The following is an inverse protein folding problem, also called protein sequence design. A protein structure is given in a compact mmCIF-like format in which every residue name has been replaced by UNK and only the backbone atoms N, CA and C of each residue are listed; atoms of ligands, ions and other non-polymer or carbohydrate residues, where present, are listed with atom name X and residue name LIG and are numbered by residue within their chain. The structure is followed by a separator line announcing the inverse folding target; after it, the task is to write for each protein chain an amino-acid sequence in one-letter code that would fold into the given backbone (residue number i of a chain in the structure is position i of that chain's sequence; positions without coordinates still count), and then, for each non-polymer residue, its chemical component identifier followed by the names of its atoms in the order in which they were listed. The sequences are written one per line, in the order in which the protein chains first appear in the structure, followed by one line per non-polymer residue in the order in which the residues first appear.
data_IF_942360497081
#
_entry.id   IF_942360497081
#
_cell.length_a   1.000
_cell.length_b   1.000
_cell.length_c   1.000
_cell.angle_alpha   90.00
_cell.angle_beta   90.00
_cell.angle_gamma   90.00
#
_symmetry.space_group_name_H-M   'P 1'
#
loop_
_entity.id
_entity.type
_entity.pdbx_description
1 polymer ?
#
# COMPACT_ATOMS: atom_id res chain seq x y z
N UNK A 1 -96.96 -37.23 -29.63
CA UNK A 1 -96.67 -38.88 -30.52
C UNK A 1 -96.99 -39.80 -30.09
N UNK A 2 -97.77 -40.46 -29.37
CA UNK A 2 -98.85 -41.55 -29.25
C UNK A 2 -99.71 -41.81 -30.09
N UNK A 3 -100.90 -40.50 -30.16
CA UNK A 3 -101.76 -40.53 -31.49
C UNK A 3 -101.19 -40.78 -33.10
N UNK A 4 -99.99 -40.47 -33.53
CA UNK A 4 -99.82 -40.58 -34.62
C UNK A 4 -99.37 -41.98 -35.15
N UNK A 5 -98.98 -43.18 -34.15
CA UNK A 5 -98.65 -44.39 -34.09
C UNK A 5 -99.76 -45.23 -34.37
N UNK A 6 -100.93 -45.13 -34.23
CA UNK A 6 -102.11 -45.81 -34.29
C UNK A 6 -102.85 -46.05 -36.22
N UNK A 7 -102.17 -45.20 -36.73
CA UNK A 7 -102.77 -44.72 -38.17
C UNK A 7 -101.57 -44.83 -38.86
N UNK A 8 -100.21 -45.07 -38.54
CA UNK A 8 -98.86 -46.11 -39.47
C UNK A 8 -99.24 -46.85 -40.25
N UNK A 9 -98.92 -46.81 -41.48
CA UNK A 9 -98.99 -48.84 -42.33
C UNK A 9 -97.60 -49.14 -41.38
N UNK A 10 -98.08 -51.01 -41.70
CA UNK A 10 -96.74 -52.10 -41.19
C UNK A 10 -95.67 -51.76 -41.67
N UNK A 11 -95.50 -50.73 -43.06
CA UNK A 11 -94.24 -50.33 -43.67
C UNK A 11 -93.72 -49.23 -43.01
N UNK A 12 -94.13 -48.14 -43.01
CA UNK A 12 -93.75 -47.15 -41.74
C UNK A 12 -92.89 -47.43 -40.65
N UNK A 13 -93.78 -48.46 -40.08
CA UNK A 13 -93.43 -49.38 -38.97
C UNK A 13 -92.41 -49.68 -38.99
N UNK A 14 -92.28 -50.00 -40.02
CA UNK A 14 -90.75 -51.28 -40.17
C UNK A 14 -89.71 -50.42 -40.61
N UNK A 15 -89.90 -49.43 -41.06
CA UNK A 15 -88.79 -48.33 -41.67
C UNK A 15 -88.12 -47.36 -40.13
N UNK A 16 -89.37 -47.03 -38.77
CA UNK A 16 -89.02 -46.21 -38.01
C UNK A 16 -88.27 -47.62 -37.03
N UNK A 17 -88.68 -48.62 -37.12
CA UNK A 17 -88.20 -49.93 -36.63
C UNK A 17 -86.32 -50.22 -36.65
N UNK A 18 -86.55 -50.10 -38.08
CA UNK A 18 -85.03 -50.39 -38.87
C UNK A 18 -83.96 -48.91 -38.50
N UNK A 19 -84.91 -47.86 -38.73
CA UNK A 19 -84.24 -46.60 -38.09
C UNK A 19 -83.27 -46.52 -36.98
N UNK A 20 -84.32 -47.03 -35.95
CA UNK A 20 -84.10 -46.77 -34.68
C UNK A 20 -83.12 -48.03 -34.38
N UNK A 21 -82.76 -49.10 -35.34
CA UNK A 21 -82.21 -50.17 -34.74
C UNK A 21 -80.85 -49.70 -35.65
N UNK A 22 -80.61 -48.55 -36.33
CA UNK A 22 -79.61 -48.16 -36.72
C UNK A 22 -78.66 -47.12 -36.25
N UNK A 23 -79.98 -46.30 -35.06
CA UNK A 23 -79.24 -44.92 -33.96
C UNK A 23 -78.94 -46.03 -33.01
N UNK A 24 -79.76 -47.20 -32.22
CA UNK A 24 -78.66 -47.74 -31.21
C UNK A 24 -77.38 -48.20 -31.87
N UNK A 25 -77.61 -48.62 -33.01
CA UNK A 25 -76.14 -49.03 -33.19
C UNK A 25 -74.97 -47.83 -33.44
N UNK A 26 -75.55 -46.75 -33.96
CA UNK A 26 -74.53 -45.73 -33.75
C UNK A 26 -73.97 -45.21 -32.41
N UNK A 27 -75.19 -45.40 -31.48
CA UNK A 27 -75.19 -44.81 -29.74
C UNK A 27 -74.17 -45.79 -29.82
N UNK A 28 -74.14 -47.21 -29.70
CA UNK A 28 -73.52 -47.55 -28.99
C UNK A 28 -71.90 -47.89 -29.22
N UNK A 29 -71.79 -47.57 -30.59
CA UNK A 29 -70.34 -47.59 -31.46
C UNK A 29 -69.86 -46.13 -30.98
N UNK A 30 -70.14 -44.96 -30.47
CA UNK A 30 -70.18 -43.70 -29.85
C UNK A 30 -69.74 -44.07 -28.34
N UNK A 31 -70.60 -44.91 -28.21
CA UNK A 31 -70.24 -45.31 -26.06
C UNK A 31 -68.91 -45.97 -26.42
N UNK A 32 -68.53 -47.44 -27.39
CA UNK A 32 -67.30 -47.41 -27.32
C UNK A 32 -66.21 -46.62 -27.48
N UNK A 33 -66.40 -45.92 -28.45
CA UNK A 33 -65.79 -44.64 -28.50
C UNK A 33 -64.79 -44.44 -27.57
N UNK A 34 -65.78 -43.33 -26.72
CA UNK A 34 -65.94 -42.45 -25.62
C UNK A 34 -65.86 -43.53 -24.57
N UNK A 35 -66.01 -44.94 -24.02
CA UNK A 35 -65.23 -45.42 -23.16
C UNK A 35 -63.58 -46.34 -23.42
N UNK A 36 -63.16 -46.25 -24.25
CA UNK A 36 -62.29 -45.65 -25.22
C UNK A 36 -61.27 -44.60 -24.82
N UNK A 37 -61.69 -43.63 -24.98
CA UNK A 37 -61.05 -42.15 -25.08
C UNK A 37 -60.79 -41.77 -23.25
N UNK A 38 -61.90 -42.30 -22.46
CA UNK A 38 -62.13 -42.47 -20.93
C UNK A 38 -60.65 -43.02 -20.29
N UNK A 39 -60.85 -44.49 -21.20
CA UNK A 39 -59.28 -45.21 -20.52
C UNK A 39 -58.12 -44.52 -21.22
N UNK A 40 -58.10 -43.99 -22.01
CA UNK A 40 -56.73 -43.00 -22.16
C UNK A 40 -56.74 -41.94 -21.58
N UNK A 41 -57.57 -41.29 -21.22
CA UNK A 41 -57.63 -40.02 -19.98
C UNK A 41 -57.06 -40.55 -18.65
N UNK A 42 -57.61 -41.35 -18.28
CA UNK A 42 -56.94 -42.17 -17.04
C UNK A 42 -55.47 -42.62 -16.70
N UNK A 43 -55.14 -43.40 -18.04
CA UNK A 43 -53.98 -43.14 -18.36
C UNK A 43 -52.75 -42.58 -18.42
N UNK A 44 -53.40 -41.06 -18.87
CA UNK A 44 -52.67 -40.56 -18.78
C UNK A 44 -52.92 -39.31 -17.54
N UNK A 45 -54.08 -39.26 -16.85
CA UNK A 45 -53.98 -38.65 -15.77
C UNK A 45 -53.06 -39.35 -14.47
N UNK A 46 -53.11 -40.17 -14.84
CA UNK A 46 -51.74 -41.53 -13.75
C UNK A 46 -50.54 -40.76 -13.86
N UNK A 47 -50.35 -40.73 -15.21
CA UNK A 47 -48.62 -40.16 -15.97
C UNK A 47 -48.77 -38.51 -15.23
N UNK A 48 -49.55 -37.62 -15.29
CA UNK A 48 -49.54 -36.33 -14.61
C UNK A 48 -49.37 -36.38 -13.14
N UNK A 49 -49.87 -37.06 -12.44
CA UNK A 49 -50.02 -37.70 -11.06
C UNK A 49 -48.46 -38.07 -10.71
N UNK A 50 -47.84 -38.87 -11.31
CA UNK A 50 -46.31 -39.19 -11.45
C UNK A 50 -45.53 -37.87 -11.75
N UNK A 51 -45.54 -37.43 -12.68
CA UNK A 51 -44.95 -36.19 -13.01
C UNK A 51 -44.95 -35.06 -11.81
N UNK A 52 -46.08 -35.05 -11.24
CA UNK A 52 -46.27 -33.96 -10.56
C UNK A 52 -45.86 -34.47 -9.12
N UNK A 53 -45.76 -35.81 -8.74
CA UNK A 53 -45.06 -36.32 -7.83
C UNK A 53 -43.07 -35.97 -7.53
N UNK A 54 -43.13 -36.15 -9.13
CA UNK A 54 -41.53 -36.32 -9.58
C UNK A 54 -40.85 -34.54 -9.19
N UNK A 55 -41.48 -33.75 -9.41
CA UNK A 55 -41.12 -32.09 -10.09
C UNK A 55 -41.65 -31.35 -8.47
N UNK A 56 -42.43 -32.26 -7.24
CA UNK A 56 -42.70 -31.70 -5.74
C UNK A 56 -41.51 -31.91 -5.39
N UNK A 57 -40.81 -33.17 -5.34
CA UNK A 57 -39.54 -33.71 -4.74
C UNK A 57 -38.37 -32.96 -5.19
N UNK A 58 -38.38 -32.24 -6.42
CA UNK A 58 -37.36 -31.26 -6.90
C UNK A 58 -37.29 -30.15 -6.49
N UNK A 59 -38.71 -29.82 -6.62
CA UNK A 59 -39.43 -28.33 -5.77
C UNK A 59 -38.32 -28.23 -4.28
N UNK A 60 -38.16 -29.36 -3.78
CA UNK A 60 -38.05 -29.08 -2.41
C UNK A 60 -36.52 -29.12 -1.97
N UNK A 61 -35.93 -29.84 -3.28
CA UNK A 61 -34.17 -30.10 -3.53
C UNK A 61 -34.49 -28.48 -3.82
N UNK A 62 -34.81 -27.79 -5.02
CA UNK A 62 -34.62 -26.35 -4.95
C UNK A 62 -34.84 -25.42 -3.86
N UNK A 63 -35.83 -25.00 -3.46
CA UNK A 63 -35.84 -24.80 -1.87
C UNK A 63 -35.29 -25.12 -0.96
N UNK A 64 -34.53 -25.73 -0.71
CA UNK A 64 -33.21 -26.45 0.08
C UNK A 64 -31.93 -25.70 -0.56
N UNK A 65 -31.70 -25.42 -1.85
CA UNK A 65 -30.10 -25.21 -2.28
C UNK A 65 -30.60 -23.52 -2.21
N UNK A 66 -31.80 -23.06 -2.39
CA UNK A 66 -31.52 -21.56 -1.91
C UNK A 66 -31.25 -21.41 -0.39
N UNK A 67 -32.20 -21.84 0.23
CA UNK A 67 -32.01 -21.84 1.87
C UNK A 67 -30.28 -21.58 1.89
N UNK A 68 -29.29 -22.70 1.44
CA UNK A 68 -28.10 -23.13 1.43
C UNK A 68 -27.15 -21.46 1.26
N UNK A 69 -27.91 -21.86 -0.04
CA UNK A 69 -27.29 -20.13 -1.28
C UNK A 69 -27.78 -18.66 -0.19
N UNK A 70 -28.71 -18.67 0.29
CA UNK A 70 -29.27 -17.12 1.39
C UNK A 70 -28.68 -17.72 2.20
N UNK A 71 -27.70 -18.71 2.51
CA UNK A 71 -26.92 -18.42 4.40
C UNK A 71 -25.34 -18.47 3.91
N UNK A 72 -24.98 -19.24 2.89
CA UNK A 72 -23.99 -18.38 2.58
C UNK A 72 -23.76 -17.21 1.60
N UNK A 73 -24.68 -16.42 1.04
CA UNK A 73 -24.36 -15.14 0.73
C UNK A 73 -24.53 -13.96 2.20
N UNK A 74 -25.52 -14.43 2.96
CA UNK A 74 -25.15 -13.45 4.44
C UNK A 74 -24.15 -13.82 5.15
N UNK A 75 -23.50 -15.11 5.31
CA UNK A 75 -21.94 -14.98 5.10
C UNK A 75 -20.78 -14.27 4.63
N UNK A 76 -21.11 -14.42 3.16
CA UNK A 76 -20.27 -13.40 2.44
C UNK A 76 -20.23 -11.75 3.14
N UNK A 77 -21.77 -11.70 2.72
CA UNK A 77 -22.04 -10.22 3.28
C UNK A 77 -21.12 -9.69 4.88
N UNK A 78 -21.45 -10.56 5.52
CA UNK A 78 -20.68 -10.61 7.01
C UNK A 78 -18.87 -10.23 7.10
N UNK A 79 -18.42 -10.63 6.11
CA UNK A 79 -17.07 -11.06 5.60
C UNK A 79 -16.39 -9.62 4.86
N UNK A 80 -17.52 -9.00 4.21
CA UNK A 80 -17.27 -8.54 3.51
C UNK A 80 -17.49 -6.73 4.46
N UNK A 81 -18.08 -6.83 5.33
CA UNK A 81 -18.35 -5.77 6.26
C UNK A 81 -17.28 -6.06 7.33
N UNK A 82 -16.52 -7.14 7.55
CA UNK A 82 -15.17 -6.80 8.40
C UNK A 82 -14.35 -6.76 7.61
N UNK A 83 -14.08 -6.89 6.56
CA UNK A 83 -13.18 -6.92 5.58
C UNK A 83 -12.89 -4.87 5.38
N UNK A 84 -13.82 -4.47 5.18
CA UNK A 84 -14.66 -2.63 5.25
C UNK A 84 -13.83 -2.40 6.60
N UNK A 85 -14.09 -2.79 7.46
CA UNK A 85 -13.64 -2.12 8.36
C UNK A 85 -12.13 -2.37 8.97
N UNK A 86 -11.68 -3.42 8.50
CA UNK A 86 -9.82 -3.45 8.62
C UNK A 86 -9.31 -2.42 7.70
N UNK A 87 -10.13 -2.41 6.85
CA UNK A 87 -9.78 -1.44 5.48
C UNK A 87 -9.46 -0.22 5.78
N UNK A 88 -10.54 0.32 7.09
CA UNK A 88 -10.53 1.69 7.28
C UNK A 88 -9.23 2.06 8.27
N UNK A 89 -8.91 0.65 9.22
CA UNK A 89 -7.37 1.01 9.91
C UNK A 89 -6.61 0.83 9.30
N UNK A 90 -6.35 0.39 8.38
CA UNK A 90 -5.27 -0.16 7.46
C UNK A 90 -5.13 1.32 7.13
N UNK A 91 -5.91 2.06 6.41
CA UNK A 91 -5.59 3.42 5.78
C UNK A 91 -5.32 4.30 6.84
N UNK A 92 -5.81 4.33 8.26
CA UNK A 92 -5.28 5.37 9.38
C UNK A 92 -4.05 5.34 9.68
N UNK A 93 -3.79 3.54 9.53
CA UNK A 93 -2.09 3.35 9.89
C UNK A 93 -1.15 3.76 9.09
N UNK A 94 -1.67 3.75 7.89
CA UNK A 94 -0.77 4.38 6.64
C UNK A 94 -0.73 5.89 6.29
N UNK A 95 -1.65 6.75 6.87
CA UNK A 95 -1.65 8.47 7.14
C UNK A 95 -0.71 8.55 8.42
N UNK A 96 -0.53 7.48 9.44
CA UNK A 96 0.09 8.16 10.91
C UNK A 96 1.60 7.52 10.44
N UNK A 97 1.80 6.86 9.54
CA UNK A 97 3.43 5.94 9.38
C UNK A 97 3.35 6.85 8.52
N UNK A 98 2.88 7.66 7.19
CA UNK A 98 3.24 9.15 6.47
C UNK A 98 3.78 10.02 7.27
N UNK A 99 2.89 10.49 8.35
CA UNK A 99 3.63 11.81 8.77
C UNK A 99 4.25 11.19 9.68
N UNK A 100 4.73 10.27 10.67
CA UNK A 100 6.11 10.01 10.94
C UNK A 100 7.32 10.01 10.13
N UNK A 101 6.95 9.17 8.72
CA UNK A 101 8.61 9.56 7.98
C UNK A 101 8.52 10.62 7.66
N UNK A 102 7.73 11.81 7.68
CA UNK A 102 8.04 13.31 7.08
C UNK A 102 8.58 13.73 8.41
N UNK A 103 8.46 13.50 9.92
CA UNK A 103 9.09 13.92 10.88
C UNK A 103 10.60 13.75 10.89
N UNK A 104 10.94 12.13 10.79
CA UNK A 104 12.19 11.83 10.44
C UNK A 104 12.58 13.00 9.19
N UNK A 105 12.44 13.03 7.93
CA UNK A 105 13.25 13.29 7.41
C UNK A 105 13.39 14.31 7.37
N UNK A 106 12.90 15.32 8.65
CA UNK A 106 12.82 16.97 8.79
C UNK A 106 14.23 16.83 9.96
N UNK A 107 14.15 15.61 10.50
CA UNK A 107 15.42 15.61 11.15
C UNK A 107 16.38 15.27 10.82
N UNK A 108 16.40 14.11 9.94
CA UNK A 108 18.32 13.85 9.04
C UNK A 108 18.27 14.87 8.19
N UNK A 109 17.41 15.79 7.84
CA UNK A 109 17.79 17.39 7.14
C UNK A 109 18.60 18.21 8.31
N UNK A 110 17.76 18.64 9.62
CA UNK A 110 18.57 19.41 10.85
C UNK A 110 19.76 18.59 11.25
N UNK A 111 19.85 17.06 11.01
CA UNK A 111 21.19 16.16 11.80
C UNK A 111 22.84 16.92 10.45
N UNK A 112 22.00 16.57 9.13
CA UNK A 112 22.63 17.22 8.02
C UNK A 112 23.36 18.45 8.30
N UNK A 113 22.37 19.29 8.28
CA UNK A 113 23.17 20.60 8.99
C UNK A 113 24.15 20.65 9.89
N UNK A 114 23.87 19.94 11.03
CA UNK A 114 24.67 20.12 12.39
C UNK A 114 26.10 19.51 11.87
N UNK A 115 25.82 18.56 11.09
CA UNK A 115 27.28 17.90 10.60
C UNK A 115 28.57 18.29 9.62
N UNK A 116 27.50 19.38 9.34
CA UNK A 116 28.06 20.35 8.08
C UNK A 116 29.06 21.40 9.38
N UNK A 117 27.81 21.71 9.98
CA UNK A 117 28.79 23.02 11.20
C UNK A 117 29.73 22.28 11.93
N UNK A 118 29.86 20.71 12.64
CA UNK A 118 30.68 20.11 13.35
C UNK A 118 32.00 19.96 11.97
N UNK A 119 31.83 19.50 11.24
CA UNK A 119 33.05 19.10 9.84
C UNK A 119 33.64 20.66 9.48
N UNK A 120 32.74 21.73 9.52
CA UNK A 120 33.64 22.81 9.49
C UNK A 120 34.54 23.74 10.69
N UNK A 121 34.05 23.02 11.94
CA UNK A 121 34.59 22.84 13.16
C UNK A 121 35.93 22.43 13.51
N UNK A 122 35.78 21.41 12.53
CA UNK A 122 37.24 20.20 13.24
C UNK A 122 38.38 21.28 12.43
N UNK A 123 37.46 21.20 10.98
CA UNK A 123 39.00 21.83 10.07
C UNK A 123 39.20 23.16 10.54
N UNK A 124 38.77 23.40 11.09
CA UNK A 124 39.72 25.37 11.49
C UNK A 124 40.32 24.32 13.34
N UNK A 125 39.91 23.99 13.76
CA UNK A 125 40.41 23.24 14.95
C UNK A 125 42.33 22.19 14.29
N UNK A 126 41.77 21.71 13.25
CA UNK A 126 43.12 21.28 12.68
C UNK A 126 44.10 21.54 11.85
N UNK A 127 43.78 22.76 11.53
CA UNK A 127 44.36 24.32 10.88
C UNK A 127 44.99 25.51 12.22
N UNK A 128 44.72 25.58 13.33
CA UNK A 128 45.53 25.60 14.73
C UNK A 128 46.08 24.75 15.17
N UNK A 129 45.61 23.32 15.27
CA UNK A 129 46.57 22.29 15.43
C UNK A 129 48.24 22.79 14.69
N UNK A 130 47.49 22.64 13.49
CA UNK A 130 49.00 23.12 12.60
C UNK A 130 50.25 23.94 13.01
N UNK A 131 48.89 24.80 12.62
CA UNK A 131 49.72 26.29 12.84
C UNK A 131 50.70 26.30 14.92
N UNK A 132 50.02 25.73 15.32
CA UNK A 132 51.15 25.64 17.24
C UNK A 132 52.48 24.37 17.01
N UNK A 133 52.21 23.67 16.09
CA UNK A 133 53.17 22.66 15.64
C UNK A 133 54.20 23.37 15.09
N UNK A 134 54.02 24.08 14.13
CA UNK A 134 54.95 24.79 13.61
C UNK A 134 55.59 26.00 14.48
N UNK A 135 54.51 26.41 15.41
CA UNK A 135 55.62 27.79 16.42
C UNK A 135 55.95 26.61 17.21
N UNK A 136 56.27 25.31 17.54
CA UNK A 136 56.73 25.11 19.18
C UNK A 136 58.24 24.06 18.41
N UNK A 137 57.96 23.70 16.68
CA UNK A 137 59.44 23.35 16.07
C UNK A 137 60.33 24.56 16.41
N UNK A 138 59.66 25.95 16.19
CA UNK A 138 60.70 26.97 16.00
C UNK A 138 61.17 27.10 17.43
N UNK A 139 60.21 27.11 18.69
CA UNK A 139 60.71 27.74 19.77
C UNK A 139 62.36 26.16 19.86
N UNK A 140 61.82 25.15 19.56
CA UNK A 140 63.10 24.28 19.96
C UNK A 140 64.11 24.44 19.01
N UNK A 141 63.89 25.14 17.58
CA UNK A 141 64.99 25.57 17.20
C UNK A 141 65.71 26.80 18.23
N UNK A 142 65.46 27.97 18.78
CA UNK A 142 65.72 28.79 19.58
C UNK A 142 66.44 28.15 20.76
N UNK A 143 65.50 27.52 21.36
CA UNK A 143 66.11 26.87 22.45
C UNK A 143 67.52 26.22 22.16
N UNK A 144 67.52 25.20 20.88
CA UNK A 144 68.99 24.69 20.91
C UNK A 144 70.51 25.55 20.33
N UNK A 145 69.73 26.67 19.55
CA UNK A 145 70.79 27.83 19.11
C UNK A 145 71.28 28.77 20.65
N UNK A 146 70.33 28.89 21.41
CA UNK A 146 70.40 29.16 22.73
C UNK A 146 71.24 28.35 23.66
N UNK A 147 71.70 27.10 23.58
CA UNK A 147 72.16 26.14 24.34
C UNK A 147 73.61 25.95 23.66
N UNK A 148 74.04 26.12 22.19
CA UNK A 148 75.15 26.22 21.34
C UNK A 148 75.64 27.40 22.23
N UNK A 149 75.46 28.58 22.20
CA UNK A 149 75.92 29.98 22.45
C UNK A 149 76.18 29.91 24.32
N UNK A 150 75.35 29.12 25.02
CA UNK A 150 75.52 29.10 26.21
C UNK A 150 76.97 28.67 27.08
N UNK A 151 77.59 26.95 25.83
CA UNK A 151 78.58 26.33 26.18
C UNK A 151 79.70 27.20 25.46
N UNK A 152 79.62 28.06 24.53
CA UNK A 152 80.69 29.04 24.20
C UNK A 152 80.91 29.77 25.09
N UNK A 153 79.99 30.57 25.88
CA UNK A 153 80.08 31.27 27.15
C UNK A 153 80.95 30.94 28.26
N UNK A 154 80.41 29.41 28.51
CA UNK A 154 81.35 28.47 29.27
C UNK A 154 82.45 28.37 29.30
N UNK A 155 82.56 27.96 27.76
CA UNK A 155 84.03 27.66 26.99
C UNK A 155 85.23 28.96 27.60
N UNK A 156 84.45 30.04 27.35
CA UNK A 156 85.02 31.86 26.99
C UNK A 156 85.67 31.94 28.61
N UNK A 157 84.56 31.82 29.56
CA UNK A 157 84.97 31.52 30.91
C UNK A 157 85.91 30.38 31.20
N UNK A 158 86.05 29.65 30.89
CA UNK A 158 87.65 28.53 31.77
C UNK A 158 88.45 29.24 31.16
N UNK A 159 88.41 30.12 29.71
CA UNK A 159 89.87 30.50 29.37
C UNK A 159 90.15 31.93 30.55
N UNK A 160 89.04 32.48 30.70
CA UNK A 160 88.96 33.62 31.21
C UNK A 160 89.94 33.22 32.98
N UNK A 161 89.28 32.11 33.35
CA UNK A 161 89.67 31.65 34.54
C UNK A 161 91.16 31.02 34.54
N UNK A 162 91.64 30.62 33.34
CA UNK A 162 92.72 30.20 33.18
C UNK A 162 93.67 31.60 33.30
N UNK A 163 93.38 32.39 32.24
CA UNK A 163 94.58 33.80 32.43
C UNK A 163 94.62 34.41 33.66
N UNK A 164 93.44 34.37 34.60
CA UNK A 164 93.57 34.93 36.22
C UNK A 164 94.54 33.71 36.56
N UNK A 165 94.58 32.60 36.67
CA UNK A 165 95.45 31.49 37.35
C UNK A 165 97.05 32.02 37.23
N UNK A 166 97.31 32.22 35.49
CA UNK A 166 98.33 32.54 35.10
C UNK A 166 99.11 33.69 35.52
N UNK A 167 98.29 34.85 35.99
CA UNK A 167 98.27 36.24 36.31
C UNK A 167 98.77 36.25 37.87
N UNK A 168 97.99 35.38 38.41
CA UNK A 168 98.59 35.07 39.90
C UNK A 168 99.31 34.63 40.28
N UNK A 169 100.12 33.60 39.31
CA UNK A 169 101.46 32.69 39.59
C UNK A 169 102.56 34.40 39.02
N UNK A 170 102.16 35.03 37.88
CA UNK A 170 102.95 36.00 37.30
C UNK A 170 103.20 37.08 38.47
N UNK A 171 102.34 36.93 39.33
CA UNK A 171 102.37 38.35 40.49
C UNK A 171 102.61 37.54 41.34
N UNK A 172 102.86 36.05 42.14
CA UNK A 172 103.83 35.72 42.86
C UNK A 172 105.26 35.26 42.67
N UNK A 173 105.37 35.50 41.05
CA UNK A 173 107.01 35.91 40.51
C UNK A 173 107.27 37.16 41.01
N UNK A 174 106.33 38.20 40.90
CA UNK A 174 106.86 39.90 41.20
C UNK A 174 106.93 39.91 42.18
N UNK A 175 106.25 39.13 43.46
CA UNK A 175 106.17 39.37 44.62
C UNK A 175 107.53 38.78 45.25
N UNK A 176 108.29 37.36 44.81
CA UNK A 176 109.61 36.99 44.80
C UNK A 176 110.78 37.66 44.45
N UNK A 177 110.69 38.67 43.29
CA UNK A 177 111.28 39.65 42.93
C UNK A 177 111.48 40.86 43.50
N UNK A 178 110.39 41.07 44.36
CA UNK A 178 109.68 42.56 45.74
C UNK A 178 110.54 41.73 46.71
N UNK A 179 110.45 40.31 46.90
CA UNK A 179 111.29 40.12 48.56
C UNK A 179 112.93 40.40 48.23
N UNK A 180 113.61 40.19 47.25
CA UNK A 180 115.00 40.43 46.74
C UNK A 180 115.14 41.56 46.59
N UNK A 181 114.44 42.70 46.25
CA UNK A 181 114.67 43.93 46.34
C UNK A 181 114.53 44.42 47.71
N UNK A 182 113.39 43.96 48.39
CA UNK A 182 113.51 43.85 49.97
C UNK A 182 114.60 43.91 51.08
N UNK A 183 115.29 43.45 50.39
CA UNK A 183 116.26 42.26 51.38
C UNK A 183 117.95 43.40 50.77
N UNK A 184 117.56 44.24 49.81
CA UNK A 184 118.68 45.60 49.50
C UNK A 184 118.41 46.45 49.82
N UNK A 185 116.40 47.02 50.29
CA UNK A 185 116.20 48.24 50.89
C UNK A 185 116.85 48.17 52.38
N UNK A 186 116.46 47.10 53.07
CA UNK A 186 116.88 46.92 54.65
C UNK A 186 118.34 47.32 55.12
N UNK A 187 118.97 47.54 53.88
CA UNK A 187 120.54 47.92 54.59
C UNK A 187 120.56 49.46 54.01
N UNK A 188 119.75 50.14 53.27
CA UNK A 188 119.59 51.53 53.45
C UNK A 188 118.39 52.35 54.24
N UNK A 189 118.53 52.95 55.01
CA UNK A 189 117.86 53.64 56.03
C UNK A 189 116.34 53.81 56.88
N UNK A 190 116.40 53.43 58.05
CA UNK A 190 116.93 54.82 58.61
C UNK A 190 116.30 55.96 58.02
N UNK A 191 115.67 56.18 57.26
CA UNK A 191 114.93 57.21 56.78
C UNK A 191 113.30 57.16 56.77
N UNK A 192 113.25 57.67 58.37
CA UNK A 192 112.10 58.69 59.32
C UNK A 192 110.40 58.60 58.60
N UNK A 193 109.79 58.31 59.62
CA UNK A 193 108.56 59.14 60.23
C UNK A 193 107.44 59.66 59.25
N UNK A 194 107.09 59.02 58.17
CA UNK A 194 105.64 59.17 57.43
C UNK A 194 104.80 57.70 57.02
N UNK A 195 104.46 56.83 58.53
CA UNK A 195 103.63 56.06 57.76
C UNK A 195 102.58 55.92 59.19
N UNK A 196 102.69 56.40 60.41
CA UNK A 196 101.53 57.00 61.33
C UNK A 196 99.94 56.46 60.64
N UNK A 197 99.69 56.93 59.11
CA UNK A 197 98.52 57.11 59.17
C UNK A 197 97.80 55.49 58.13
N UNK A 198 98.60 54.56 57.99
CA UNK A 198 98.40 53.26 57.45
C UNK A 198 97.29 52.15 58.40
N UNK A 199 97.39 52.80 59.88
CA UNK A 199 96.65 51.90 60.61
C UNK A 199 95.08 52.08 60.17
N UNK A 200 94.32 53.24 59.93
CA UNK A 200 93.37 53.55 59.89
C UNK A 200 92.51 52.62 58.67
N UNK A 201 93.32 51.96 57.68
CA UNK A 201 92.53 51.35 56.64
C UNK A 201 92.21 50.03 56.89
N UNK A 202 93.00 49.26 57.62
CA UNK A 202 92.76 47.93 57.64
C UNK A 202 91.43 47.34 58.54
N UNK A 203 90.57 48.55 58.88
CA UNK A 203 89.12 48.36 59.46
C UNK A 203 88.33 48.29 58.48
N UNK A 204 88.40 48.70 57.36
CA UNK A 204 87.61 49.04 56.76
C UNK A 204 87.41 47.39 55.47
N UNK A 205 88.72 47.16 55.52
CA UNK A 205 88.15 45.55 54.14
C UNK A 205 87.42 44.19 54.52
N UNK A 206 87.70 44.55 56.61
CA UNK A 206 86.65 43.60 57.39
C UNK A 206 85.22 43.49 57.17
N UNK A 207 84.83 44.81 56.98
CA UNK A 207 83.59 45.06 56.73
C UNK A 207 82.97 45.01 55.17
N UNK A 208 83.69 45.12 54.03
CA UNK A 208 83.10 44.44 52.95
C UNK A 208 83.22 43.04 52.70
N UNK A 209 84.07 42.28 53.22
CA UNK A 209 83.57 40.64 53.21
C UNK A 209 82.78 40.10 54.02
N UNK A 210 81.78 40.67 54.84
CA UNK A 210 80.94 40.55 55.25
C UNK A 210 79.35 40.77 54.92
N UNK A 211 79.53 41.94 54.29
CA UNK A 211 79.05 42.42 53.06
C UNK A 211 78.35 41.28 52.59
N UNK A 212 79.21 40.85 51.44
CA UNK A 212 78.83 39.82 50.08
C UNK A 212 78.79 39.07 50.54
N UNK A 213 79.33 37.94 51.66
CA UNK A 213 78.52 36.59 52.59
C UNK A 213 76.79 37.04 52.36
N UNK A 214 76.43 38.00 53.19
CA UNK A 214 74.40 37.91 53.41
C UNK A 214 73.69 38.43 51.73
N UNK A 215 74.83 39.05 50.95
CA UNK A 215 74.30 38.68 49.93
C UNK A 215 74.06 37.88 48.97
N UNK A 216 74.71 36.59 49.07
CA UNK A 216 75.09 34.98 48.72
C UNK A 216 73.57 34.16 49.46
N UNK A 217 73.46 34.49 50.76
CA UNK A 217 72.74 33.28 51.75
C UNK A 217 71.65 34.13 51.39
N UNK A 218 70.98 35.72 50.91
CA UNK A 218 69.49 35.62 50.36
C UNK A 218 69.47 35.15 49.02
N UNK A 219 70.59 35.12 48.24
CA UNK A 219 70.45 34.84 47.02
C UNK A 219 69.78 33.45 46.64
N UNK A 220 70.67 32.75 47.67
CA UNK A 220 70.38 31.04 47.75
C UNK A 220 69.21 30.86 49.03
N UNK A 221 68.32 31.61 49.47
CA UNK A 221 67.43 31.09 50.12
C UNK A 221 65.93 31.72 49.12
N UNK A 222 66.31 32.56 48.34
CA UNK A 222 65.13 32.73 47.35
C UNK A 222 65.43 31.89 45.96
N UNK A 223 66.67 30.85 45.43
CA UNK A 223 66.64 30.17 45.26
C UNK A 223 66.05 28.86 45.67
N UNK A 224 66.13 28.31 46.92
CA UNK A 224 65.31 27.40 47.63
C UNK A 224 64.12 27.77 47.28
N UNK A 225 63.48 28.71 47.72
CA UNK A 225 62.26 28.94 47.57
C UNK A 225 61.70 28.97 46.25
N UNK A 226 62.14 29.17 45.20
CA UNK A 226 61.86 29.01 43.71
C UNK A 226 61.69 27.78 43.08
N UNK A 227 63.13 27.01 43.97
CA UNK A 227 63.14 25.63 43.38
C UNK A 227 61.69 24.42 44.33
N UNK A 228 61.35 24.67 45.54
CA UNK A 228 60.16 24.28 45.78
C UNK A 228 58.78 24.50 44.91
N UNK A 229 58.27 25.72 44.82
CA UNK A 229 57.57 26.38 43.74
C UNK A 229 57.48 25.27 42.95
N UNK A 230 58.68 24.97 42.12
CA UNK A 230 58.84 24.35 40.67
C UNK A 230 58.38 22.53 41.06
N UNK A 231 59.01 22.35 42.23
CA UNK A 231 58.20 20.67 42.68
C UNK A 231 57.31 20.39 43.02
N UNK A 232 56.49 21.48 43.36
CA UNK A 232 54.95 21.19 43.53
C UNK A 232 54.19 21.77 42.77
N UNK A 233 54.58 22.56 41.28
CA UNK A 233 54.18 22.34 40.10
C UNK A 233 54.18 21.44 39.41
N UNK A 234 55.12 20.63 39.36
CA UNK A 234 55.54 19.18 38.85
C UNK A 234 54.95 18.15 39.11
N UNK A 235 54.72 18.24 40.59
CA UNK A 235 53.59 17.42 41.62
C UNK A 235 52.07 17.08 41.12
N UNK A 236 51.57 18.64 40.69
CA UNK A 236 50.27 19.03 40.61
C UNK A 236 50.48 18.70 39.01
N UNK A 237 51.15 18.62 37.93
CA UNK A 237 51.08 18.28 36.40
C UNK A 237 51.53 16.59 36.38
N UNK A 238 51.96 15.78 37.42
CA UNK A 238 52.17 14.72 37.63
C UNK A 238 50.60 14.10 38.08
N UNK A 239 50.22 14.41 38.82
CA UNK A 239 48.49 13.98 38.79
C UNK A 239 47.39 13.93 38.01
N UNK A 240 47.37 15.41 37.24
CA UNK A 240 47.15 16.02 36.03
C UNK A 240 46.98 14.77 34.82
N UNK A 241 48.19 14.69 34.17
CA UNK A 241 48.99 13.24 33.71
C UNK A 241 48.36 12.21 34.05
N UNK A 242 48.31 11.60 35.12
CA UNK A 242 47.61 10.57 35.44
C UNK A 242 46.12 10.41 35.18
N UNK A 243 45.17 11.68 35.48
CA UNK A 243 43.99 11.70 35.17
C UNK A 243 43.70 11.74 33.64
N UNK A 244 44.24 12.28 32.75
CA UNK A 244 44.26 12.12 31.35
C UNK A 244 44.58 10.73 30.92
N UNK A 245 45.61 10.50 31.29
CA UNK A 245 46.14 8.71 30.78
C UNK A 245 44.22 7.22 31.47
N UNK A 246 43.78 7.92 32.68
CA UNK A 246 42.48 7.19 32.90
C UNK A 246 41.48 7.95 31.99
N UNK A 247 41.43 8.79 31.43
CA UNK A 247 40.39 9.36 30.25
C UNK A 247 40.56 8.78 29.43
N UNK A 248 41.87 8.43 28.98
CA UNK A 248 42.06 8.10 27.24
C UNK A 248 41.80 6.38 27.31
N UNK A 249 42.17 5.83 28.30
CA UNK A 249 41.69 4.09 28.54
C UNK A 249 40.25 4.19 28.36
N UNK A 250 39.46 4.89 28.99
CA UNK A 250 37.91 5.01 29.37
C UNK A 250 37.15 5.15 27.66
N UNK A 251 37.78 5.75 27.06
CA UNK A 251 37.57 6.06 25.38
C UNK A 251 37.85 5.26 24.57
N UNK A 252 39.33 4.47 24.91
CA UNK A 252 39.79 3.30 24.21
C UNK A 252 38.64 2.26 23.95
N UNK A 253 38.48 1.70 25.27
CA UNK A 253 37.51 1.21 25.70
C UNK A 253 36.20 1.43 24.77
N UNK A 254 35.53 2.82 25.14
CA UNK A 254 34.21 3.22 24.25
C UNK A 254 34.43 2.56 22.89
N UNK A 255 35.12 3.10 22.38
CA UNK A 255 35.78 2.91 20.89
C UNK A 255 35.86 1.34 20.26
N UNK A 256 35.92 0.36 21.09
CA UNK A 256 36.53 -0.80 20.65
C UNK A 256 34.66 -1.24 21.01
N UNK A 257 34.10 -0.94 21.97
CA UNK A 257 32.68 -1.32 22.19
C UNK A 257 31.46 -0.76 21.37
N UNK A 258 31.94 0.02 20.43
CA UNK A 258 30.90 0.72 19.38
C UNK A 258 31.81 0.26 18.20
N UNK A 259 32.98 -0.18 18.07
CA UNK A 259 33.27 -0.92 17.13
C UNK A 259 32.71 -2.97 16.82
N UNK A 260 32.48 -2.92 17.85
CA UNK A 260 31.66 -4.22 18.08
C UNK A 260 30.12 -4.46 17.56
N UNK A 261 29.83 -3.12 18.41
CA UNK A 261 28.68 -2.76 17.88
C UNK A 261 27.82 -2.31 16.41
N UNK A 262 28.78 -1.96 15.75
CA UNK A 262 28.86 -1.49 14.14
C UNK A 262 28.63 -2.38 13.67
N UNK A 263 30.06 -4.08 13.83
CA UNK A 263 29.81 -4.92 13.51
C UNK A 263 28.52 -5.89 13.73
N UNK A 264 28.02 -5.73 14.26
CA UNK A 264 26.44 -6.79 14.75
C UNK A 264 25.14 -6.08 13.45
N UNK A 265 25.33 -4.52 13.46
CA UNK A 265 24.56 -3.89 12.89
C UNK A 265 25.03 -4.15 11.19
N UNK A 266 26.07 -4.41 10.67
CA UNK A 266 26.40 -4.57 9.50
C UNK A 266 25.63 -6.10 8.60
N UNK A 267 25.86 -6.98 10.30
CA UNK A 267 25.28 -8.50 9.81
C UNK A 267 24.00 -8.82 9.77
N UNK A 268 23.61 -7.89 10.63
CA UNK A 268 21.68 -7.66 10.78
C UNK A 268 21.51 -7.25 9.03
N UNK A 269 21.85 -6.00 8.48
CA UNK A 269 21.44 -5.53 7.07
C UNK A 269 21.77 -6.46 6.16
N UNK A 270 23.07 -7.24 6.49
CA UNK A 270 22.72 -8.44 5.02
C UNK A 270 21.82 -9.38 5.02
N UNK A 271 21.55 -9.63 6.26
CA UNK A 271 20.04 -10.47 6.72
C UNK A 271 19.19 -10.51 6.47
N UNK A 272 18.61 -9.27 6.60
CA UNK A 272 17.41 -7.65 5.76
C UNK A 272 17.83 -7.76 4.60
N UNK A 273 18.74 -8.54 3.43
CA UNK A 273 18.73 -7.59 2.09
C UNK A 273 18.75 -9.13 1.96
N UNK A 274 18.82 -10.14 2.14
CA UNK A 274 18.98 -11.54 1.67
C UNK A 274 17.20 -12.10 2.11
N UNK A 275 16.34 -11.46 2.98
CA UNK A 275 15.22 -11.52 3.31
C UNK A 275 14.69 -11.00 2.07
N UNK A 276 15.15 -9.49 2.08
CA UNK A 276 14.02 -8.54 0.82
C UNK A 276 14.44 -9.55 -0.61
N UNK A 277 15.28 -9.57 -1.01
CA UNK A 277 15.41 -10.20 -2.11
C UNK A 277 14.27 -11.59 -2.39
N UNK A 278 13.99 -12.26 -1.24
CA UNK A 278 13.27 -13.09 -1.30
C UNK A 278 11.44 -13.00 -1.17
N UNK A 279 11.53 -11.99 -0.80
CA UNK A 279 10.29 -11.26 -1.19
C UNK A 279 9.68 -10.55 -2.38
N UNK A 280 10.63 -9.82 -3.07
CA UNK A 280 10.82 -9.45 -4.17
C UNK A 280 10.87 -11.07 -5.34
N UNK A 281 10.92 -11.78 -5.17
CA UNK A 281 10.88 -12.62 -5.80
C UNK A 281 9.76 -13.37 -5.80
N UNK A 282 9.11 -13.36 -4.80
CA UNK A 282 7.59 -14.00 -4.34
C UNK A 282 6.50 -12.88 -4.69
N UNK A 283 6.44 -11.80 -4.93
CA UNK A 283 5.64 -10.73 -5.08
C UNK A 283 5.70 -10.69 -6.98
N UNK A 284 7.11 -10.98 -7.66
CA UNK A 284 7.02 -11.36 -8.96
C UNK A 284 5.88 -12.55 -9.42
N UNK A 285 5.96 -13.98 -8.79
CA UNK A 285 5.50 -15.22 -8.96
C UNK A 285 3.69 -14.68 -8.42
N UNK A 286 3.78 -13.71 -7.60
CA UNK A 286 1.69 -13.74 -7.69
C UNK A 286 1.66 -12.32 -8.73
N UNK A 287 2.02 -11.75 -9.55
CA UNK A 287 2.09 -10.74 -10.28
C UNK A 287 1.49 -11.63 -11.55
N UNK A 288 2.47 -12.70 -11.72
CA UNK A 288 2.52 -13.57 -12.69
C UNK A 288 1.31 -13.98 -12.91
N UNK A 289 0.92 -14.87 -11.46
CA UNK A 289 -0.49 -15.57 -11.28
C UNK A 289 -1.61 -14.71 -11.58
N UNK A 290 -1.69 -13.33 -10.85
CA UNK A 290 -2.80 -12.57 -11.32
C UNK A 290 -2.88 -12.19 -12.97
N UNK A 291 -1.71 -12.13 -13.56
CA UNK A 291 -1.73 -11.50 -14.95
C UNK A 291 -2.60 -12.88 -15.53
N UNK A 292 -2.13 -13.91 -15.05
CA UNK A 292 -2.97 -15.79 -15.99
C UNK A 292 -4.58 -15.75 -15.40
N UNK A 293 -4.99 -15.02 -14.28
CA UNK A 293 -6.12 -14.87 -13.46
C UNK A 293 -7.37 -14.10 -14.44
N UNK A 294 -6.62 -13.34 -14.65
CA UNK A 294 -6.77 -11.89 -15.90
C UNK A 294 -7.72 -12.38 -17.07
N UNK A 295 -6.69 -13.41 -17.72
CA UNK A 295 -6.90 -14.05 -19.01
C UNK A 295 -7.94 -14.55 -18.79
N UNK A 296 -8.21 -15.57 -18.15
CA UNK A 296 -9.07 -16.35 -17.63
C UNK A 296 -10.28 -15.93 -17.30
N UNK A 297 -10.39 -14.53 -16.47
CA UNK A 297 -11.66 -14.34 -15.98
C UNK A 297 -12.31 -13.68 -17.51
N UNK A 298 -11.17 -12.90 -18.50
CA UNK A 298 -12.01 -12.09 -19.77
C UNK A 298 -12.62 -13.49 -20.24
N UNK A 299 -11.68 -14.60 -20.49
CA UNK A 299 -13.12 -15.45 -21.20
C UNK A 299 -14.01 -16.02 -20.69
N UNK A 300 -13.54 -16.25 -19.72
CA UNK A 300 -15.02 -16.88 -18.41
C UNK A 300 -16.46 -15.58 -18.53
N UNK A 301 -15.75 -14.35 -18.72
CA UNK A 301 -16.96 -13.43 -19.15
C UNK A 301 -17.70 -13.34 -20.62
N UNK A 302 -16.83 -13.48 -21.39
CA UNK A 302 -16.99 -13.74 -22.77
C UNK A 302 -17.81 -14.77 -23.18
N UNK A 303 -17.79 -15.88 -22.60
CA UNK A 303 -18.14 -17.09 -22.64
C UNK A 303 -19.53 -17.22 -21.60
N UNK A 304 -19.67 -16.42 -20.75
CA UNK A 304 -20.85 -16.17 -20.36
C UNK A 304 -21.78 -15.38 -20.68
N UNK A 305 -21.37 -14.09 -21.49
CA UNK A 305 -21.85 -13.25 -22.72
C UNK A 305 -22.28 -13.94 -23.71
N UNK A 306 -21.83 -14.86 -24.11
CA UNK A 306 -22.43 -15.83 -25.37
C UNK A 306 -23.36 -16.63 -24.95
N UNK A 307 -23.14 -17.60 -23.51
CA UNK A 307 -24.52 -18.28 -23.09
C UNK A 307 -25.74 -17.57 -23.27
N UNK A 308 -25.44 -16.01 -22.21
CA UNK A 308 -26.52 -15.34 -22.54
C UNK A 308 -27.48 -15.03 -23.59
N UNK A 309 -26.70 -15.00 -24.64
CA UNK A 309 -27.60 -13.88 -25.76
C UNK A 309 -28.06 -15.60 -26.46
N UNK A 310 -27.15 -16.79 -26.17
CA UNK A 310 -28.04 -17.80 -26.98
C UNK A 310 -29.72 -18.68 -26.20
N UNK A 311 -29.42 -17.92 -25.14
CA UNK A 311 -30.30 -18.36 -23.99
C UNK A 311 -31.68 -17.54 -24.88
N UNK A 312 -31.49 -16.11 -24.82
CA UNK A 312 -32.83 -14.69 -25.05
C UNK A 312 -33.04 -15.44 -26.35
N UNK A 313 -32.03 -15.52 -27.51
CA UNK A 313 -32.40 -16.06 -28.91
C UNK A 313 -32.99 -17.15 -29.29
N UNK A 314 -33.21 -17.93 -27.82
CA UNK A 314 -33.85 -19.47 -28.02
C UNK A 314 -35.08 -18.93 -27.97
N UNK A 315 -35.62 -18.52 -26.80
CA UNK A 315 -36.84 -17.99 -26.22
C UNK A 315 -37.70 -17.14 -27.10
N UNK A 316 -36.64 -16.23 -28.13
CA UNK A 316 -37.25 -14.91 -28.89
C UNK A 316 -37.91 -16.23 -29.84
N UNK A 317 -37.17 -17.27 -30.00
CA UNK A 317 -36.98 -18.37 -31.58
C UNK A 317 -38.81 -19.26 -31.15
N UNK A 318 -38.57 -19.25 -30.28
CA UNK A 318 -39.87 -20.54 -29.67
C UNK A 318 -41.22 -19.76 -29.76
N UNK A 319 -41.34 -18.24 -28.98
CA UNK A 319 -42.63 -17.21 -29.33
C UNK A 319 -42.89 -17.09 -30.65
N UNK A 320 -42.04 -16.75 -31.24
CA UNK A 320 -42.20 -16.26 -32.54
C UNK A 320 -42.99 -17.44 -33.29
N UNK A 321 -41.95 -18.88 -33.33
CA UNK A 321 -42.77 -19.89 -33.97
C UNK A 321 -43.96 -20.15 -34.01
N UNK A 322 -44.40 -20.29 -32.48
CA UNK A 322 -45.64 -20.56 -31.87
C UNK A 322 -46.75 -19.49 -31.96
N UNK A 323 -46.39 -18.19 -32.41
CA UNK A 323 -47.08 -17.22 -32.48
C UNK A 323 -47.55 -16.98 -34.13
N UNK A 324 -46.23 -17.53 -34.76
CA UNK A 324 -46.43 -17.37 -36.51
C UNK A 324 -47.33 -18.23 -36.96
N UNK A 325 -46.96 -19.80 -36.05
CA UNK A 325 -48.21 -20.67 -36.69
C UNK A 325 -49.95 -20.58 -36.56
N UNK A 326 -49.47 -19.96 -35.27
CA UNK A 326 -50.67 -19.81 -35.15
C UNK A 326 -51.69 -18.19 -35.54
N UNK A 327 -50.81 -17.45 -35.92
CA UNK A 327 -51.13 -15.77 -36.09
C UNK A 327 -52.49 -15.41 -34.94
N UNK A 328 -52.55 -16.23 -33.82
CA UNK A 328 -54.15 -15.74 -32.77
C UNK A 328 -53.56 -15.77 -31.61
N UNK A 329 -53.72 -14.15 -31.03
CA UNK A 329 -53.79 -14.18 -29.26
C UNK A 329 -54.35 -13.77 -28.85
N UNK A 330 -55.22 -13.98 -27.58
CA UNK A 330 -56.30 -13.54 -26.67
C UNK A 330 -57.39 -13.05 -27.83
N UNK A 331 -57.60 -14.04 -28.66
CA UNK A 331 -58.96 -14.27 -29.25
C UNK A 331 -58.93 -13.47 -30.13
N UNK A 332 -57.84 -12.68 -30.85
CA UNK A 332 -57.71 -11.60 -32.24
C UNK A 332 -56.68 -12.38 -33.09
N UNK A 333 -56.95 -12.87 -34.00
CA UNK A 333 -56.34 -12.88 -35.08
C UNK A 333 -55.68 -11.82 -36.06
N UNK A 334 -54.49 -12.06 -36.61
CA UNK A 334 -53.37 -11.44 -37.03
C UNK A 334 -53.12 -11.85 -38.33
N UNK A 335 -53.02 -11.02 -39.67
CA UNK A 335 -52.55 -11.61 -40.76
C UNK A 335 -50.87 -11.30 -41.03
N UNK A 336 -50.38 -10.89 -40.30
CA UNK A 336 -48.57 -10.74 -40.50
C UNK A 336 -47.98 -11.17 -39.11
N UNK A 337 -46.95 -11.50 -38.74
CA UNK A 337 -46.18 -11.62 -37.75
C UNK A 337 -44.71 -11.40 -38.18
N UNK A 338 -43.88 -10.51 -37.56
CA UNK A 338 -42.74 -9.99 -37.87
C UNK A 338 -41.52 -10.45 -36.39
N UNK A 339 -40.65 -10.78 -37.17
CA UNK A 339 -39.38 -10.49 -35.90
C UNK A 339 -38.41 -9.60 -35.52
N UNK A 340 -38.01 -9.65 -34.71
CA UNK A 340 -36.33 -8.07 -34.72
C UNK A 340 -36.77 -7.25 -35.83
N UNK A 341 -37.68 -6.53 -35.26
CA UNK A 341 -38.05 -5.34 -35.89
C UNK A 341 -37.08 -4.00 -35.50
N UNK A 342 -36.24 -3.20 -36.38
CA UNK A 342 -35.22 -2.81 -35.38
C UNK A 342 -35.44 -1.38 -36.20
N UNK A 343 -35.74 -0.71 -36.17
CA UNK A 343 -36.13 1.22 -35.96
C UNK A 343 -34.81 1.88 -35.80
N UNK A 344 -34.64 3.24 -36.84
CA UNK A 344 -33.61 4.24 -36.11
C UNK A 344 -34.21 5.08 -37.05
N UNK A 345 -34.57 6.33 -36.19
CA UNK A 345 -35.05 7.87 -36.51
C UNK A 345 -33.66 8.55 -36.17
N UNK A 346 -33.06 8.98 -37.24
CA UNK A 346 -31.86 9.66 -37.30
C UNK A 346 -31.68 10.87 -36.88
N UNK A 347 -32.86 12.04 -37.26
CA UNK A 347 -33.30 13.31 -36.75
C UNK A 347 -34.08 12.96 -35.19
N UNK A 348 -34.64 12.70 -34.32
CA UNK A 348 -35.05 11.82 -32.97
C UNK A 348 -34.09 11.37 -32.30
N UNK A 349 -33.15 10.75 -32.79
CA UNK A 349 -31.74 10.14 -32.09
C UNK A 349 -32.55 8.67 -31.51
N UNK A 350 -33.46 8.31 -31.93
CA UNK A 350 -34.14 7.00 -31.47
C UNK A 350 -33.94 6.03 -32.33
N UNK A 351 -33.49 4.94 -31.55
CA UNK A 351 -33.24 3.44 -31.91
C UNK A 351 -33.88 2.65 -31.00
N UNK A 352 -34.61 1.34 -31.73
CA UNK A 352 -35.18 0.65 -30.78
C UNK A 352 -35.03 -0.65 -31.85
N UNK A 353 -35.33 -1.69 -30.52
CA UNK A 353 -35.76 -2.98 -31.33
C UNK A 353 -36.85 -3.54 -31.64
N UNK A 354 -37.62 -4.16 -31.47
CA UNK A 354 -39.09 -4.99 -31.41
C UNK A 354 -39.16 -6.62 -31.52
N UNK A 355 -38.89 -7.99 -30.35
CA UNK A 355 -38.74 -8.84 -30.47
C UNK A 355 -39.71 -9.42 -31.56
N UNK A 356 -41.20 -9.72 -31.26
CA UNK A 356 -41.78 -10.00 -32.23
C UNK A 356 -43.09 -9.00 -32.29
N UNK A 357 -43.43 -8.32 -33.17
CA UNK A 357 -44.73 -7.35 -33.79
C UNK A 357 -45.75 -8.67 -34.75
N UNK A 358 -47.00 -7.91 -34.36
CA UNK A 358 -48.19 -8.72 -35.39
C UNK A 358 -49.11 -7.66 -35.18
N UNK A 359 -49.98 -7.67 -36.87
CA UNK A 359 -51.05 -6.60 -36.90
C UNK A 359 -51.80 -7.51 -37.98
N UNK A 360 -53.06 -6.65 -38.00
CA UNK A 360 -54.06 -6.92 -39.03
C UNK A 360 -54.08 -5.71 -38.99
N UNK A 361 -56.10 -5.12 -40.28
CA UNK A 361 -56.00 -4.06 -40.65
C UNK A 361 -56.78 -2.99 -39.85
N UNK A 362 -57.15 -3.54 -38.05
CA UNK A 362 -57.19 -2.57 -37.08
C UNK A 362 -56.41 -3.15 -36.10
N UNK A 363 -55.55 -3.99 -35.65
CA UNK A 363 -55.08 -4.06 -34.45
C UNK A 363 -53.71 -4.26 -34.82
N UNK A 364 -52.87 -4.37 -34.14
CA UNK A 364 -51.47 -4.58 -33.94
C UNK A 364 -51.09 -5.17 -32.26
N UNK A 365 -49.94 -6.15 -31.97
CA UNK A 365 -49.64 -6.63 -30.80
C UNK A 365 -47.97 -7.11 -31.13
N UNK A 366 -47.59 -6.00 -29.80
CA UNK A 366 -45.81 -5.73 -29.51
C UNK A 366 -46.09 -6.95 -28.40
N UNK A 367 -44.99 -7.81 -28.65
CA UNK A 367 -44.46 -8.76 -27.83
C UNK A 367 -43.20 -8.94 -27.79
N UNK A 368 -42.98 -8.42 -26.31
CA UNK A 368 -41.43 -8.80 -25.48
C UNK A 368 -41.01 -9.28 -25.01
N UNK A 369 -40.10 -10.49 -25.38
CA UNK A 369 -39.75 -11.73 -24.93
C UNK A 369 -38.18 -11.36 -24.21
N UNK A 370 -38.55 -12.13 -22.57
CA UNK A 370 -37.34 -12.44 -22.30
C UNK A 370 -37.17 -14.29 -21.30
N UNK A 371 -36.23 -14.28 -21.24
CA UNK A 371 -35.90 -16.09 -20.62
C UNK A 371 -36.59 -15.42 -19.21
N UNK A 372 -36.38 -14.54 -18.21
CA UNK A 372 -37.53 -14.81 -17.29
C UNK A 372 -37.67 -13.18 -17.42
N UNK A 373 -39.24 -12.84 -16.76
CA UNK A 373 -39.58 -11.80 -17.12
C UNK A 373 -40.10 -10.66 -16.09
N UNK A 374 -39.50 -9.88 -16.03
CA UNK A 374 -39.32 -8.65 -14.83
C UNK A 374 -40.12 -7.31 -14.60
N UNK A 375 -40.72 -7.17 -13.55
CA UNK A 375 -41.70 -6.26 -13.42
C UNK A 375 -41.13 -4.56 -14.62
N UNK A 376 -39.68 -4.54 -14.56
CA UNK A 376 -39.33 -3.47 -15.37
C UNK A 376 -39.55 -3.96 -16.97
N UNK A 377 -39.77 -5.30 -17.31
CA UNK A 377 -39.69 -5.29 -18.39
C UNK A 377 -41.09 -4.81 -19.22
N UNK A 378 -42.26 -5.26 -18.08
CA UNK A 378 -43.20 -4.45 -18.63
C UNK A 378 -43.59 -3.23 -18.36
N UNK A 379 -43.53 -2.27 -17.28
CA UNK A 379 -42.87 -1.10 -17.12
C UNK A 379 -42.58 -0.45 -19.17
N UNK A 380 -41.43 -1.22 -19.08
CA UNK A 380 -40.91 -0.47 -20.46
C UNK A 380 -41.39 -0.59 -21.51
N UNK A 381 -41.95 -2.07 -21.82
CA UNK A 381 -42.71 -2.53 -23.00
C UNK A 381 -44.12 -1.26 -23.02
N UNK A 382 -44.94 -0.95 -21.99
CA UNK A 382 -46.17 0.01 -22.02
C UNK A 382 -46.00 1.10 -21.94
N UNK A 383 -44.92 1.88 -21.10
CA UNK A 383 -44.14 3.23 -21.60
C UNK A 383 -43.35 3.77 -22.68
N UNK A 384 -42.67 2.86 -22.69
CA UNK A 384 -40.96 3.03 -23.70
C UNK A 384 -41.47 2.75 -25.22
N UNK A 385 -41.53 1.05 -25.69
CA UNK A 385 -41.71 0.58 -26.47
C UNK A 385 -42.41 0.70 -27.49
N UNK A 386 -44.07 0.70 -26.77
CA UNK A 386 -44.83 0.80 -27.92
C UNK A 386 -44.91 2.39 -28.70
N UNK A 387 -44.58 3.14 -27.59
CA UNK A 387 -44.66 4.69 -28.35
C UNK A 387 -43.29 5.45 -29.49
N UNK A 388 -42.07 4.41 -28.82
CA UNK A 388 -41.10 4.31 -29.85
C UNK A 388 -41.62 2.84 -31.12
N UNK A 389 -41.96 2.37 -31.22
CA UNK A 389 -42.70 1.59 -32.58
C UNK A 389 -43.79 2.47 -33.20
N UNK A 390 -44.90 2.99 -32.64
CA UNK A 390 -45.26 4.49 -33.26
C UNK A 390 -44.56 5.03 -34.23
N UNK A 391 -43.34 5.67 -33.39
CA UNK A 391 -42.56 6.73 -34.24
C UNK A 391 -41.67 5.81 -35.61
N UNK A 392 -41.37 5.06 -34.85
CA UNK A 392 -40.34 4.62 -35.87
C UNK A 392 -40.86 3.85 -37.13
N UNK A 393 -42.10 2.94 -36.83
CA UNK A 393 -43.00 2.20 -37.96
C UNK A 393 -44.62 2.64 -37.56
N UNK A 394 -44.71 4.25 -38.60
CA UNK A 394 -45.88 4.66 -38.88
C UNK A 394 -47.36 4.08 -39.04
N UNK A 395 -47.11 2.48 -39.55
CA UNK A 395 -48.13 1.89 -40.22
C UNK A 395 -48.71 1.24 -38.73
N UNK A 396 -48.01 1.29 -37.47
CA UNK A 396 -48.41 0.59 -36.62
C UNK A 396 -49.11 2.08 -35.35
N UNK A 397 -49.04 3.17 -36.35
CA UNK A 397 -50.15 4.94 -35.10
C UNK A 397 -51.05 4.82 -34.77
N UNK A 398 -52.04 4.37 -36.73
CA UNK A 398 -53.56 4.23 -35.96
C UNK A 398 -53.61 2.86 -35.99
N UNK A 399 -53.46 1.72 -35.34
CA UNK A 399 -53.84 0.41 -35.02
C UNK A 399 -53.87 0.52 -33.61
N UNK A 400 -54.91 -0.13 -33.39
CA UNK A 400 -55.44 -0.27 -31.85
C UNK A 400 -54.91 -1.58 -31.27
N UNK A 401 -53.34 -1.17 -30.46
CA UNK A 401 -52.18 -1.75 -29.93
C UNK A 401 -52.52 -2.44 -28.60
N UNK A 402 -52.23 -3.57 -28.72
CA UNK A 402 -51.98 -4.30 -27.45
C UNK A 402 -50.99 -5.30 -27.41
N UNK A 403 -50.52 -5.29 -26.26
CA UNK A 403 -48.85 -5.64 -25.76
C UNK A 403 -48.94 -6.94 -25.30
N UNK A 404 -48.01 -7.56 -25.20
CA UNK A 404 -47.59 -8.86 -24.51
C UNK A 404 -46.24 -8.61 -24.21
N UNK A 405 -45.99 -9.59 -22.79
CA UNK A 405 -44.83 -9.92 -22.59
C UNK A 405 -44.59 -11.80 -22.59
N UNK A 406 -43.83 -12.05 -23.05
CA UNK A 406 -43.42 -13.55 -23.53
C UNK A 406 -42.24 -14.03 -22.42
N UNK A 407 -42.28 -15.10 -22.05
CA UNK A 407 -40.72 -15.73 -21.15
C UNK A 407 -41.16 -17.62 -20.94
N UNK A 408 -39.96 -17.72 -20.79
CA UNK A 408 -39.74 -19.06 -19.80
C UNK A 408 -40.54 -19.04 -18.75
N UNK A 409 -40.31 -17.87 -17.63
CA UNK A 409 -40.59 -17.85 -16.44
C UNK A 409 -40.86 -16.40 -16.02
N UNK A 410 -41.89 -15.99 -14.89
CA UNK A 410 -41.99 -14.75 -14.58
C UNK A 410 -41.70 -14.58 -12.91
N UNK A 411 -41.37 -13.30 -12.85
CA UNK A 411 -41.71 -12.90 -10.93
C UNK A 411 -43.13 -13.03 -10.86
N UNK A 412 -43.61 -12.90 -9.99
CA UNK A 412 -45.11 -12.36 -9.27
C UNK A 412 -45.52 -10.85 -9.15
N UNK A 413 -44.76 -10.08 -9.23
CA UNK A 413 -44.56 -8.74 -9.34
C UNK A 413 -44.80 -8.44 -11.12
N UNK A 414 -43.90 -9.24 -12.00
CA UNK A 414 -44.42 -8.86 -13.17
C UNK A 414 -45.35 -9.23 -13.62
N UNK A 415 -46.17 -10.30 -13.22
CA UNK A 415 -47.68 -11.10 -13.50
C UNK A 415 -48.72 -9.90 -12.81
N UNK A 416 -48.45 -10.04 -11.87
CA UNK A 416 -49.15 -8.54 -11.37
C UNK A 416 -49.60 -7.66 -11.93
N UNK A 417 -48.44 -6.71 -12.82
CA UNK A 417 -48.23 -5.34 -13.26
C UNK A 417 -48.58 -5.74 -14.53
N UNK A 418 -48.29 -7.05 -15.08
CA UNK A 418 -49.15 -7.23 -16.48
C UNK A 418 -50.37 -7.78 -16.73
N UNK A 419 -51.12 -7.90 -15.46
CA UNK A 419 -52.61 -8.31 -14.84
C UNK A 419 -53.62 -7.03 -14.82
N UNK A 420 -53.23 -6.38 -14.21
CA UNK A 420 -53.31 -5.28 -13.98
C UNK A 420 -53.37 -3.81 -14.82
N UNK A 421 -52.51 -4.17 -15.62
CA UNK A 421 -52.49 -3.03 -16.83
C UNK A 421 -52.94 -3.61 -18.18
N UNK A 422 -53.46 -4.76 -18.24
CA UNK A 422 -53.92 -5.75 -19.07
C UNK A 422 -52.70 -5.84 -20.38
N UNK A 423 -52.01 -5.74 -19.88
CA UNK A 423 -50.70 -6.70 -20.84
C UNK A 423 -51.04 -8.33 -20.42
N UNK A 424 -50.87 -9.23 -22.01
CA UNK A 424 -50.99 -10.48 -22.06
C UNK A 424 -49.95 -10.83 -21.61
N UNK A 425 -50.00 -12.03 -21.10
CA UNK A 425 -48.86 -12.75 -20.52
C UNK A 425 -49.03 -14.26 -21.07
N UNK A 426 -47.60 -14.23 -22.33
CA UNK A 426 -47.10 -15.54 -22.87
C UNK A 426 -46.46 -16.50 -22.24
N UNK A 427 -46.62 -17.39 -21.96
CA UNK A 427 -45.87 -18.50 -20.93
C UNK A 427 -45.88 -19.78 -22.12
N UNK A 428 -43.97 -20.24 -21.91
CA UNK A 428 -43.83 -21.32 -21.97
C UNK A 428 -43.99 -22.33 -20.64
N UNK A 429 -44.80 -23.54 -21.65
CA UNK A 429 -45.09 -24.76 -20.38
C UNK A 429 -44.94 -25.98 -21.56
N UNK A 430 -43.64 -26.48 -21.43
CA UNK A 430 -43.27 -27.55 -22.06
C UNK A 430 -43.04 -26.91 -23.20
N UNK A 431 -43.34 -28.48 -24.47
CA UNK A 431 -43.71 -27.34 -25.56
C UNK A 431 -44.67 -26.87 -26.05
N UNK A 432 -45.66 -26.11 -25.51
CA UNK A 432 -46.58 -25.32 -25.89
C UNK A 432 -46.44 -23.76 -24.94
N UNK A 433 -47.33 -23.25 -25.69
CA UNK A 433 -47.12 -21.80 -25.41
C UNK A 433 -48.44 -21.42 -24.64
N UNK A 434 -48.62 -20.67 -23.66
CA UNK A 434 -50.02 -20.78 -23.00
C UNK A 434 -50.18 -19.39 -23.04
N UNK A 435 -51.55 -18.54 -22.86
CA UNK A 435 -51.61 -17.41 -22.90
C UNK A 435 -52.56 -16.80 -21.87
N UNK A 436 -52.02 -15.99 -20.70
CA UNK A 436 -52.91 -15.61 -19.72
C UNK A 436 -53.36 -13.68 -19.96
N UNK A 437 -54.55 -13.85 -20.29
CA UNK A 437 -55.33 -12.86 -20.31
C UNK A 437 -55.89 -12.33 -19.18
N UNK A 438 -55.95 -10.94 -18.84
CA UNK A 438 -56.95 -10.30 -17.74
C UNK A 438 -56.56 -8.80 -17.58
N UNK A 439 -57.83 -8.26 -17.72
CA UNK A 439 -58.19 -6.92 -17.77
C UNK A 439 -57.77 -6.22 -19.19
N UNK A 440 -57.64 -6.86 -20.47
CA UNK A 440 -57.31 -6.77 -22.07
C UNK A 440 -57.32 -5.08 -22.01
N UNK A 441 -56.03 -4.05 -22.29
CA UNK A 441 -56.40 -3.21 -22.65
C UNK A 441 -55.58 -2.62 -24.10
N UNK A 442 -55.88 -1.49 -24.58
CA UNK A 442 -55.08 -0.62 -25.74
C UNK A 442 -54.10 -0.11 -25.56
N UNK A 443 -53.04 0.27 -26.17
CA UNK A 443 -52.07 1.06 -25.81
C UNK A 443 -51.44 2.33 -27.22
#
# INVERSE_FOLDING_TARGET
MICKIKDMSDQELKHIVASLAISIKEVSASQKKTDKQIKELFASQKKTDEQIKELSVEHKKTENLIKELSASQKKTDAQIKVLSVEHKKTEKLIKELSASQKKTDEQIKELSVEHKKTDAQQKKTDAQIKELSASQKKTDEQIKELSVEHKKTDAQQKKTDEQIKELSVEHKKTDAQQKKTDAQIKELSASQKKTDEQIKELSVEHKKTDAQQKKTDAQIKELSASQKKTDEQIKELSVEHKKTDAQQKKTDAQIKELSASQKKTDEQIKELSVEHKKTDAQQKKTDELIKELSVEHKKTESTLKGLGFNVGMAVEEYFYNSLDLTKKVANIQFDDCQKNLHGFNRELKLQDEFDITMANTTKGLLVECKHHVVKEDVVKLRESKVKNLKILYPDFKDLEMYLAVAGASFDLDAKQEAKQTGIIILKQVGDVMEEEVENLRTY
#
